data_IF_860596263613
#
_entry.id   IF_860596263613
#
_cell.length_a   1.000
_cell.length_b   1.000
_cell.length_c   1.000
_cell.angle_alpha   90.00
_cell.angle_beta   90.00
_cell.angle_gamma   90.00
#
_symmetry.space_group_name_H-M   'P 1'
#
loop_
_entity.id
_entity.type
_entity.pdbx_description
1 polymer ?
#
# COMPACT_ATOMS: atom_id res chain seq x y z
N UNK A 1 5.03 -6.54 -3.43
CA UNK A 1 5.00 -7.96 -2.17
C UNK A 1 3.59 -7.15 -1.95
N UNK A 2 1.93 -7.83 -1.88
CA UNK A 2 0.92 -7.97 -1.21
C UNK A 2 1.45 -8.46 0.16
N UNK A 3 1.41 -7.30 0.65
CA UNK A 3 1.02 -7.23 2.02
C UNK A 3 -0.11 -7.24 2.71
N UNK A 4 -1.10 -8.56 2.01
CA UNK A 4 -2.03 -8.29 2.58
C UNK A 4 -2.29 -9.48 4.20
N UNK A 5 -1.61 -8.12 5.03
CA UNK A 5 -1.52 -8.34 5.99
C UNK A 5 -3.06 -8.16 6.70
N UNK A 6 -3.25 -8.63 7.25
CA UNK A 6 -4.52 -8.64 7.99
C UNK A 6 -4.10 -8.10 9.20
N UNK A 7 -4.32 -7.06 8.93
CA UNK A 7 -4.32 -6.19 9.96
C UNK A 7 -5.54 -6.56 11.00
N UNK A 8 -5.35 -6.99 11.76
CA UNK A 8 -6.20 -8.07 12.98
C UNK A 8 -6.43 -6.34 13.84
N UNK A 9 -7.96 -5.81 13.29
CA UNK A 9 -8.14 -4.71 14.21
C UNK A 9 -9.37 -4.93 15.07
N UNK A 10 -8.92 -4.86 16.47
CA UNK A 10 -9.70 -5.03 17.88
C UNK A 10 -11.79 -4.83 17.52
N UNK A 11 -11.76 -3.90 16.07
CA UNK A 11 -12.98 -3.94 15.78
C UNK A 11 -13.58 -5.27 15.33
N UNK A 12 -12.39 -5.44 14.28
CA UNK A 12 -12.74 -7.18 13.66
C UNK A 12 -13.01 -8.10 14.46
N UNK A 13 -12.19 -8.23 15.56
CA UNK A 13 -12.02 -9.05 16.50
C UNK A 13 -13.54 -9.26 17.53
N UNK A 14 -13.80 -7.77 17.74
CA UNK A 14 -15.26 -7.89 18.42
C UNK A 14 -16.18 -7.75 17.59
N UNK A 15 -16.41 -7.92 16.18
CA UNK A 15 -17.40 -8.54 15.46
C UNK A 15 -17.70 -9.86 15.09
N UNK A 16 -16.57 -10.47 14.86
CA UNK A 16 -16.24 -12.17 15.11
C UNK A 16 -16.52 -12.51 16.54
N UNK A 17 -16.51 -11.88 17.79
CA UNK A 17 -16.75 -13.02 18.86
C UNK A 17 -18.35 -12.71 19.03
N UNK A 18 -19.09 -11.35 18.74
CA UNK A 18 -20.07 -11.21 19.21
C UNK A 18 -21.33 -12.54 18.44
N UNK A 19 -21.17 -12.55 17.17
CA UNK A 19 -22.17 -13.49 16.44
C UNK A 19 -21.85 -15.18 16.65
N UNK A 20 -20.23 -15.19 17.31
CA UNK A 20 -20.01 -16.65 17.39
C UNK A 20 -20.30 -17.20 18.81
N UNK A 21 -20.25 -16.31 19.15
CA UNK A 21 -20.58 -16.54 20.97
C UNK A 21 -22.09 -16.70 21.27
N UNK A 22 -23.48 -16.12 20.26
CA UNK A 22 -24.87 -16.32 19.97
C UNK A 22 -25.01 -17.65 19.38
N UNK A 23 -24.09 -17.61 18.11
CA UNK A 23 -24.14 -19.15 17.63
C UNK A 23 -24.12 -19.97 18.78
N UNK A 24 -22.49 -20.32 19.49
CA UNK A 24 -22.26 -21.27 20.46
C UNK A 24 -23.57 -20.93 21.41
N UNK A 25 -24.11 -20.35 21.99
CA UNK A 25 -25.12 -20.16 23.27
C UNK A 25 -26.14 -20.81 22.92
N UNK A 26 -26.88 -20.47 21.82
CA UNK A 26 -27.90 -20.87 20.83
C UNK A 26 -27.83 -23.03 20.39
N UNK A 27 -26.80 -23.25 20.54
CA UNK A 27 -26.07 -24.54 19.96
C UNK A 27 -26.51 -25.24 21.47
N UNK A 28 -26.00 -24.81 22.63
CA UNK A 28 -26.19 -25.12 24.46
C UNK A 28 -27.78 -25.52 24.59
N UNK A 29 -28.08 -24.37 24.20
CA UNK A 29 -30.02 -24.36 24.54
C UNK A 29 -30.94 -25.07 23.63
N UNK A 30 -30.09 -25.48 22.63
CA UNK A 30 -31.35 -26.18 21.74
C UNK A 30 -30.66 -27.69 20.98
N UNK A 31 -30.10 -27.86 21.44
CA UNK A 31 -28.83 -28.96 21.16
C UNK A 31 -28.78 -29.34 19.62
N UNK A 32 -28.78 -28.46 18.73
CA UNK A 32 -28.92 -28.78 17.44
C UNK A 32 -27.30 -27.50 17.14
N UNK A 33 -26.28 -28.53 16.35
CA UNK A 33 -25.22 -28.11 15.92
C UNK A 33 -25.17 -26.62 14.88
N UNK A 34 -26.07 -26.80 13.94
CA UNK A 34 -26.05 -26.01 12.92
C UNK A 34 -26.13 -24.61 13.48
N UNK A 35 -26.60 -24.27 14.28
CA UNK A 35 -27.00 -22.59 15.19
C UNK A 35 -25.13 -22.03 15.23
N UNK A 36 -24.08 -22.98 15.48
CA UNK A 36 -22.83 -22.42 16.05
C UNK A 36 -22.51 -22.94 14.48
N UNK A 37 -22.68 -23.53 13.34
CA UNK A 37 -21.87 -23.18 12.63
C UNK A 37 -22.68 -22.26 11.36
N UNK A 38 -24.10 -21.55 11.88
CA UNK A 38 -24.37 -20.55 11.21
C UNK A 38 -23.70 -19.46 11.74
N UNK A 39 -23.74 -19.18 13.11
CA UNK A 39 -22.64 -18.14 13.78
C UNK A 39 -21.16 -17.73 13.63
N UNK A 40 -21.11 -18.66 13.52
CA UNK A 40 -19.17 -18.71 13.23
C UNK A 40 -19.12 -18.48 11.94
N UNK A 41 -19.91 -18.95 10.95
CA UNK A 41 -19.67 -18.47 9.46
C UNK A 41 -20.59 -16.60 9.44
N UNK A 42 -21.58 -16.53 9.72
CA UNK A 42 -21.57 -15.39 10.28
C UNK A 42 -20.93 -14.29 10.57
N UNK A 43 -20.16 -14.45 11.82
CA UNK A 43 -18.56 -14.32 12.91
C UNK A 43 -17.72 -13.65 11.26
N UNK A 44 -17.46 -14.80 10.68
CA UNK A 44 -16.45 -14.47 9.85
C UNK A 44 -16.46 -13.62 9.08
N UNK A 45 -18.12 -13.21 8.23
CA UNK A 45 -18.27 -12.49 7.52
C UNK A 45 -18.45 -11.88 8.07
N UNK A 46 -18.46 -10.77 9.11
CA UNK A 46 -19.05 -9.52 9.57
C UNK A 46 -17.28 -9.13 9.84
N UNK A 47 -16.57 -10.32 10.60
CA UNK A 47 -15.16 -9.88 10.79
C UNK A 47 -14.46 -8.97 9.86
N UNK A 48 -14.51 -9.43 8.23
CA UNK A 48 -13.73 -8.64 7.11
C UNK A 48 -14.16 -7.18 6.69
N UNK A 49 -15.62 -7.20 7.75
CA UNK A 49 -15.87 -5.68 6.98
C UNK A 49 -15.16 -4.87 7.45
N UNK A 50 -14.63 -4.60 8.82
CA UNK A 50 -14.00 -3.27 9.48
C UNK A 50 -12.84 -3.52 8.78
N UNK A 51 -12.26 -2.17 8.18
CA UNK A 51 -10.67 -1.84 8.05
C UNK A 51 -10.49 -0.51 8.50
N UNK A 52 -9.38 -0.07 9.38
CA UNK A 52 -8.86 0.90 9.70
C UNK A 52 -7.62 1.50 8.72
N UNK A 53 -8.00 2.62 8.33
CA UNK A 53 -6.47 3.35 7.52
C UNK A 53 -5.86 4.15 8.58
N UNK A 54 -4.91 4.49 8.83
CA UNK A 54 -4.13 5.34 9.64
C UNK A 54 -4.28 6.37 8.81
N UNK A 55 -3.76 7.44 9.46
CA UNK A 55 -4.32 9.00 9.16
C UNK A 55 -3.59 9.80 7.69
N UNK A 56 -2.59 9.26 7.69
CA UNK A 56 -1.69 9.26 6.65
C UNK A 56 -1.86 8.47 5.26
N UNK A 57 -2.38 7.77 5.21
CA UNK A 57 -2.58 6.35 4.37
C UNK A 57 -4.08 6.50 3.95
N UNK A 58 -3.94 6.77 2.47
CA UNK A 58 -5.76 6.44 1.59
C UNK A 58 -5.32 4.86 0.86
N UNK A 59 -6.76 4.78 0.97
CA UNK A 59 -7.43 3.10 1.05
C UNK A 59 -7.43 3.66 -0.52
N UNK A 60 -6.88 2.76 -1.58
CA UNK A 60 -7.85 2.75 -3.14
C UNK A 60 -8.98 1.08 -3.01
N UNK A 61 -10.37 1.92 -3.32
CA UNK A 61 -10.80 1.21 -3.10
C UNK A 61 -11.59 0.22 -4.57
N UNK A 62 -11.52 -0.51 -5.30
CA UNK A 62 -12.13 -1.35 -5.96
C UNK A 62 -13.44 -1.79 -5.99
N UNK A 63 -14.41 -2.09 -6.56
CA UNK A 63 -15.77 -2.67 -6.59
C UNK A 63 -15.75 -3.23 -7.67
N UNK A 64 -15.79 -4.67 -7.89
CA UNK A 64 -15.58 -5.88 -8.78
C UNK A 64 -14.83 -5.45 -10.17
N UNK A 65 -13.54 -5.03 -9.79
CA UNK A 65 -12.37 -4.66 -10.62
C UNK A 65 -12.92 -3.46 -10.94
N UNK A 66 -13.68 -2.55 -11.32
CA UNK A 66 -13.57 -1.21 -11.05
C UNK A 66 -13.72 -0.12 -10.01
N UNK A 67 -12.99 1.03 -10.28
CA UNK A 67 -12.47 1.95 -9.21
C UNK A 67 -13.97 2.51 -8.79
N UNK A 68 -14.04 2.34 -7.45
CA UNK A 68 -15.19 3.14 -6.57
C UNK A 68 -14.72 4.26 -6.23
N UNK A 69 -13.75 4.24 -5.40
CA UNK A 69 -12.65 5.78 -4.75
C UNK A 69 -11.90 5.19 -4.32
N UNK A 70 -11.38 6.66 -3.65
CA UNK A 70 -10.09 6.85 -2.59
C UNK A 70 -11.37 6.93 -1.09
N UNK A 71 -10.91 5.80 -0.11
CA UNK A 71 -11.43 5.77 1.14
C UNK A 71 -9.99 6.69 1.95
N UNK A 72 -10.62 7.86 2.72
CA UNK A 72 -10.29 8.54 3.68
C UNK A 72 -9.62 8.07 4.99
N UNK A 73 -9.14 8.71 5.75
CA UNK A 73 -8.24 7.91 7.07
C UNK A 73 -9.09 7.41 8.41
N UNK A 74 -9.26 6.82 9.04
CA UNK A 74 -10.19 5.85 9.68
C UNK A 74 -11.24 4.89 9.53
N UNK A 75 -11.95 4.56 10.27
CA UNK A 75 -12.95 3.46 10.30
C UNK A 75 -13.61 3.31 9.11
N UNK A 76 -13.88 2.59 8.41
CA UNK A 76 -14.22 2.44 6.99
C UNK A 76 -14.76 0.74 6.72
N UNK A 77 -16.15 0.87 6.48
CA UNK A 77 -16.72 -0.57 5.93
C UNK A 77 -16.34 -0.64 4.71
N UNK A 78 -16.25 -1.91 4.54
CA UNK A 78 -16.25 -2.62 3.13
C UNK A 78 -17.04 -3.87 2.98
N UNK A 79 -17.83 -3.92 1.61
CA UNK A 79 -18.82 -4.93 1.69
C UNK A 79 -17.96 -6.14 1.26
N UNK A 80 -17.66 -7.21 2.25
CA UNK A 80 -16.74 -8.26 1.40
C UNK A 80 -17.59 -8.79 0.59
N UNK A 81 -16.48 -10.00 -0.30
CA UNK A 81 -16.24 -10.47 -1.34
C UNK A 81 -16.53 -9.21 -2.76
N UNK A 82 -17.46 -7.83 -2.55
CA UNK A 82 -17.64 -7.19 -3.51
C UNK A 82 -16.60 -5.98 -3.73
N UNK A 83 -16.14 -5.67 -2.66
CA UNK A 83 -14.77 -4.53 -2.55
C UNK A 83 -13.59 -5.14 -1.95
N UNK A 84 -12.77 -5.19 -2.94
CA UNK A 84 -11.10 -5.22 -2.32
C UNK A 84 -10.17 -3.90 -2.25
N UNK A 85 -9.14 -3.54 -1.52
CA UNK A 85 -8.34 -2.56 -1.10
C UNK A 85 -7.24 -3.20 -1.65
N UNK A 86 -6.82 -2.83 -3.19
CA UNK A 86 -5.28 -3.45 -3.89
C UNK A 86 -4.04 -2.63 -2.99
N UNK A 87 -4.45 -1.42 -2.68
CA UNK A 87 -3.34 -0.30 -2.73
C UNK A 87 -3.71 0.35 -1.73
N UNK A 88 -2.32 0.38 -0.43
CA UNK A 88 -2.50 1.64 0.24
C UNK A 88 -1.55 2.68 0.26
N UNK A 89 -2.02 3.66 -0.29
CA UNK A 89 -0.69 4.57 -0.82
C UNK A 89 -1.02 5.56 0.59
N UNK A 90 0.73 5.87 0.98
CA UNK A 90 1.51 6.81 1.90
C UNK A 90 1.46 8.13 1.39
N UNK A 91 0.82 9.05 1.92
CA UNK A 91 1.11 10.42 1.44
C UNK A 91 2.22 11.50 2.32
N UNK A 92 2.77 10.71 2.86
CA UNK A 92 4.43 11.63 3.74
C UNK A 92 5.21 11.52 2.73
N UNK A 93 6.40 12.04 2.74
CA UNK A 93 7.74 12.22 2.55
C UNK A 93 8.52 10.98 2.82
N UNK A 94 8.09 9.99 1.54
CA UNK A 94 9.47 9.42 1.62
C UNK A 94 10.65 9.71 1.32
N UNK A 95 11.58 9.07 1.94
CA UNK A 95 13.23 9.45 1.26
C UNK A 95 13.44 8.10 0.91
N UNK A 96 13.91 8.14 -0.12
CA UNK A 96 14.59 6.74 -1.38
C UNK A 96 15.79 7.14 -0.97
N UNK A 97 16.78 6.39 -0.93
CA UNK A 97 18.39 6.51 -1.29
C UNK A 97 18.62 5.73 -2.43
N UNK A 98 19.38 6.62 -3.11
CA UNK A 98 20.26 5.30 -4.74
C UNK A 98 21.34 5.92 -4.77
N UNK A 99 22.36 4.67 -5.39
CA UNK A 99 23.60 4.88 -5.77
C UNK A 99 23.54 4.75 -7.32
N UNK A 100 24.54 6.12 -8.03
CA UNK A 100 24.51 5.76 -9.16
C UNK A 100 26.07 5.20 -9.65
N UNK A 101 26.54 4.29 -10.06
CA UNK A 101 27.65 4.05 -10.07
C UNK A 101 28.23 4.78 -11.57
N UNK A 102 28.84 5.36 -11.86
CA UNK A 102 29.56 5.81 -12.96
C UNK A 102 30.77 5.29 -13.44
N UNK A 103 30.42 5.28 -14.74
CA UNK A 103 31.11 4.72 -16.06
C UNK A 103 32.69 6.19 -16.63
N UNK A 104 33.90 5.70 -16.26
CA UNK A 104 35.06 6.22 -16.44
C UNK A 104 34.77 8.48 -16.81
N UNK A 105 34.86 8.71 -15.76
CA UNK A 105 35.54 10.21 -15.77
C UNK A 105 36.86 10.29 -16.61
N UNK A 106 37.14 11.31 -17.26
CA UNK A 106 38.35 11.25 -17.80
C UNK A 106 39.30 11.03 -17.97
N UNK A 107 39.75 11.12 -15.81
CA UNK A 107 40.79 11.06 -15.36
C UNK A 107 40.75 9.60 -14.97
N UNK A 108 40.24 8.48 -15.67
CA UNK A 108 39.96 7.27 -14.68
C UNK A 108 39.81 7.16 -13.82
N UNK A 109 39.15 7.68 -12.85
CA UNK A 109 38.70 7.65 -11.89
C UNK A 109 37.09 7.19 -11.41
N UNK A 110 37.11 5.72 -10.85
CA UNK A 110 35.50 5.57 -10.93
C UNK A 110 35.20 6.62 -9.87
N UNK A 111 34.01 7.60 -9.98
CA UNK A 111 33.37 8.13 -8.78
C UNK A 111 31.90 7.62 -8.71
N UNK A 112 31.55 7.19 -7.08
CA UNK A 112 30.28 6.72 -6.62
C UNK A 112 29.29 7.82 -6.54
N UNK A 113 28.39 8.20 -6.96
CA UNK A 113 27.73 9.10 -6.45
C UNK A 113 26.50 8.92 -5.69
N UNK A 114 26.76 9.33 -4.50
CA UNK A 114 25.35 9.02 -3.68
C UNK A 114 24.40 10.10 -3.59
N UNK A 115 23.29 9.30 -3.73
CA UNK A 115 22.20 10.24 -3.71
C UNK A 115 20.39 10.27 -3.02
N UNK A 116 19.87 11.34 -2.28
CA UNK A 116 18.58 10.53 -1.56
C UNK A 116 17.63 11.60 -2.43
N UNK A 117 16.99 11.20 -2.64
CA UNK A 117 15.05 11.84 -3.00
C UNK A 117 14.59 11.16 -2.38
N UNK A 118 13.57 12.58 -2.19
CA UNK A 118 12.91 12.90 -1.41
C UNK A 118 11.39 13.23 -1.96
N UNK A 119 10.19 12.00 -1.79
CA UNK A 119 9.41 12.37 -2.63
C UNK A 119 8.28 11.96 -2.35
N UNK A 120 6.65 12.41 -2.32
CA UNK A 120 5.22 12.27 -2.24
C UNK A 120 4.47 11.47 -3.01
N UNK A 121 3.23 10.70 -2.55
CA UNK A 121 2.49 10.75 -3.75
C UNK A 121 1.68 11.93 -3.19
N UNK A 122 1.17 12.65 -4.33
CA UNK A 122 0.35 14.17 -4.72
C UNK A 122 -1.64 13.08 -4.94
N UNK A 123 -1.34 12.38 -6.09
CA UNK A 123 -2.37 12.17 -6.19
C UNK A 123 -2.35 9.88 -6.16
N UNK A 124 -2.84 10.10 -4.84
CA UNK A 124 -3.33 8.64 -4.57
C UNK A 124 -3.72 7.21 -5.74
N UNK A 125 -5.04 8.35 -6.55
CA UNK A 125 -5.70 7.16 -7.37
C UNK A 125 -5.28 6.91 -8.76
N UNK A 126 -4.09 8.33 -9.13
CA UNK A 126 -3.54 8.14 -10.40
C UNK A 126 -2.33 7.17 -9.75
N UNK A 127 -1.96 7.48 -8.95
CA UNK A 127 -0.25 6.42 -8.69
C UNK A 127 -0.80 5.19 -8.61
N UNK A 128 -1.88 4.63 -7.79
CA UNK A 128 -2.35 3.23 -7.96
C UNK A 128 -2.93 2.49 -9.50
N UNK A 129 -3.43 3.45 -10.00
CA UNK A 129 -3.95 2.79 -11.08
C UNK A 129 -3.43 3.20 -12.43
N UNK A 130 -2.72 4.21 -12.71
CA UNK A 130 -1.73 4.19 -13.98
C UNK A 130 -0.53 3.48 -13.60
N UNK A 131 0.34 3.49 -12.65
CA UNK A 131 1.79 2.36 -12.34
C UNK A 131 1.22 1.59 -11.26
N UNK A 132 1.74 0.46 -11.89
CA UNK A 132 1.95 -0.24 -11.13
C UNK A 132 2.98 -0.77 -9.96
N UNK A 133 4.25 -0.50 -10.20
CA UNK A 133 5.08 -0.15 -9.06
C UNK A 133 5.45 1.25 -9.15
N UNK A 134 4.70 2.32 -8.99
CA UNK A 134 4.88 3.82 -8.62
C UNK A 134 6.85 3.62 -7.84
N UNK A 135 6.99 3.50 -7.25
CA UNK A 135 8.01 3.50 -5.81
C UNK A 135 9.55 3.52 -7.07
N UNK A 136 8.93 1.91 -7.81
CA UNK A 136 10.44 1.77 -8.90
C UNK A 136 10.36 2.55 -10.33
N UNK A 137 9.16 3.32 -10.87
CA UNK A 137 9.17 4.35 -11.71
C UNK A 137 9.80 5.43 -11.49
N UNK A 138 9.26 5.73 -10.11
CA UNK A 138 10.02 7.06 -10.10
C UNK A 138 11.37 6.77 -9.57
N UNK A 139 12.39 5.94 -8.99
CA UNK A 139 13.93 5.84 -8.63
C UNK A 139 14.32 5.58 -9.92
N UNK A 140 13.51 4.91 -10.88
CA UNK A 140 14.31 4.88 -12.58
C UNK A 140 14.36 6.17 -13.14
N UNK A 141 13.30 7.18 -12.74
CA UNK A 141 13.26 8.27 -13.84
C UNK A 141 14.69 9.43 -12.90
N UNK A 142 14.73 9.21 -11.44
CA UNK A 142 16.14 9.83 -10.84
C UNK A 142 17.03 9.40 -11.14
N UNK A 143 17.22 8.33 -11.66
CA UNK A 143 18.58 7.43 -12.27
C UNK A 143 19.01 8.13 -13.69
N UNK A 144 18.01 8.00 -14.57
CA UNK A 144 18.22 8.52 -15.91
C UNK A 144 18.25 10.00 -15.84
N UNK A 145 17.59 10.85 -14.68
CA UNK A 145 17.58 12.71 -14.60
C UNK A 145 19.01 12.92 -13.70
N UNK A 146 19.68 11.83 -13.33
CA UNK A 146 20.83 12.08 -12.71
C UNK A 146 22.24 11.62 -13.38
N UNK A 147 21.88 10.64 -14.86
CA UNK A 147 22.76 10.30 -15.75
C UNK A 147 23.10 11.24 -16.32
N UNK A 148 21.89 11.65 -17.15
CA UNK A 148 21.63 12.80 -18.13
C UNK A 148 22.60 14.12 -17.52
N UNK A 149 22.42 14.95 -16.25
CA UNK A 149 22.85 15.75 -15.87
C UNK A 149 24.39 15.78 -15.79
N UNK A 150 24.90 15.00 -15.32
CA UNK A 150 25.94 14.57 -15.19
C UNK A 150 27.10 14.53 -16.62
N UNK A 151 26.21 14.12 -17.16
CA UNK A 151 26.25 14.07 -19.42
C UNK A 151 26.81 15.29 -19.33
N UNK A 152 25.98 16.00 -18.48
CA UNK A 152 25.92 17.61 -19.20
C UNK A 152 27.54 18.26 -18.46
N UNK A 153 27.58 18.00 -17.33
CA UNK A 153 28.37 18.52 -16.95
C UNK A 153 29.56 18.27 -17.16
N UNK A 154 29.78 17.58 -17.90
CA UNK A 154 31.26 17.32 -18.60
C UNK A 154 31.91 17.89 -19.65
N UNK A 155 31.14 18.97 -19.96
CA UNK A 155 31.44 19.87 -20.75
C UNK A 155 32.03 21.06 -19.86
N UNK A 156 33.39 21.55 -19.62
CA UNK A 156 33.81 22.56 -18.72
C UNK A 156 34.75 23.17 -19.73
N UNK A 157 34.62 23.92 -20.73
CA UNK A 157 35.84 24.47 -21.70
C UNK A 157 36.69 25.61 -20.78
N UNK A 158 37.79 25.36 -20.37
CA UNK A 158 38.09 25.95 -19.10
C UNK A 158 39.72 26.00 -19.18
N UNK A 159 40.51 25.17 -19.61
CA UNK A 159 42.02 24.45 -19.30
C UNK A 159 42.00 24.11 -20.65
N UNK A 160 42.32 25.22 -21.74
CA UNK A 160 43.15 25.74 -23.18
C UNK A 160 43.75 26.32 -23.23
#
# INVERSE_FOLDING_TARGET
>A
MTQNALRLNVVSVMMFVLPAALGVAGTLLTLNPALAIVGILLGLLLAQSPKVAKQWERAVVLRLGQYAGLRGPGLFWLVPFIETVPAWIDQRIITTSFAAEQTLTSDTVPVNVDAVLFWMVYDPEKAALEVQEYPQAVSWAAQTALRDIIGRTRVWPGLS
#
